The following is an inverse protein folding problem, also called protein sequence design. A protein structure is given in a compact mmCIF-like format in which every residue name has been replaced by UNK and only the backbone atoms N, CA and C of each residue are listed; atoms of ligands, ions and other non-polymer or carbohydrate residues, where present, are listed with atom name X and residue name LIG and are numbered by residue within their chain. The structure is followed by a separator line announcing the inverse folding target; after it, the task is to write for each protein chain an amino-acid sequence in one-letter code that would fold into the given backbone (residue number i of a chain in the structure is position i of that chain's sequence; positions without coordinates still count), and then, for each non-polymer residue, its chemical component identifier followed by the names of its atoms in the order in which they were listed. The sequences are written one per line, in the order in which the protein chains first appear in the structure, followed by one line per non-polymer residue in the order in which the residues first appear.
data_IF_972605019265
#
_entry.id   IF_972605019265
#
_cell.length_a   1.000
_cell.length_b   1.000
_cell.length_c   1.000
_cell.angle_alpha   90.00
_cell.angle_beta   90.00
_cell.angle_gamma   90.00
#
_symmetry.space_group_name_H-M   'P 1'
#
loop_
_entity.id
_entity.type
_entity.pdbx_description
1 polymer ?
#
# COMPACT_ATOMS: atom_id res chain seq x y z
N UNK A 1 26.49 14.36 -10.21
CA UNK A 1 24.93 14.01 -9.58
C UNK A 1 24.77 12.42 -10.01
N UNK A 2 24.97 11.83 -9.31
CA UNK A 2 24.52 10.30 -9.10
C UNK A 2 23.13 10.22 -9.40
N UNK A 3 22.67 9.94 -10.36
CA UNK A 3 20.79 9.64 -10.86
C UNK A 3 20.83 8.17 -9.69
N UNK A 4 19.97 8.17 -8.73
CA UNK A 4 20.17 7.03 -7.56
C UNK A 4 18.76 6.35 -8.53
N UNK A 5 19.24 5.54 -9.28
CA UNK A 5 17.65 4.51 -9.66
C UNK A 5 16.89 3.89 -8.79
N UNK A 6 17.18 3.30 -7.60
CA UNK A 6 16.65 2.76 -7.23
C UNK A 6 15.41 4.00 -6.41
N UNK A 7 15.91 5.18 -5.87
CA UNK A 7 14.59 6.25 -5.68
C UNK A 7 13.69 6.40 -6.54
N UNK A 8 14.16 6.19 -8.04
CA UNK A 8 13.47 6.29 -8.89
C UNK A 8 12.54 5.33 -9.35
N UNK A 9 13.15 4.28 -9.18
CA UNK A 9 12.10 2.80 -9.59
C UNK A 9 11.34 2.46 -8.05
N UNK A 10 11.91 2.82 -6.90
CA UNK A 10 11.38 2.64 -5.73
C UNK A 10 9.68 2.75 -5.23
N UNK A 11 9.85 4.27 -5.98
CA UNK A 11 8.52 5.06 -5.60
C UNK A 11 7.30 4.34 -6.49
N UNK A 12 7.96 4.23 -7.75
CA UNK A 12 6.51 2.91 -8.65
C UNK A 12 6.59 1.62 -8.03
N UNK A 13 7.82 1.20 -7.71
CA UNK A 13 7.42 -0.17 -7.32
C UNK A 13 6.44 -0.16 -5.50
N UNK A 14 6.88 1.06 -4.82
CA UNK A 14 5.87 0.74 -4.06
C UNK A 14 4.44 1.11 -4.11
N UNK A 15 3.87 2.30 -4.98
CA UNK A 15 2.91 2.47 -5.30
C UNK A 15 1.93 1.19 -5.79
N UNK A 16 2.97 0.64 -6.37
CA UNK A 16 2.10 -0.80 -7.28
C UNK A 16 1.92 -1.96 -6.08
N UNK A 17 2.73 -2.00 -5.30
CA UNK A 17 2.64 -3.44 -4.03
C UNK A 17 1.17 -2.36 -3.35
N UNK A 18 1.28 -1.24 -2.89
CA UNK A 18 0.21 -0.88 -2.18
C UNK A 18 -1.38 -0.83 -2.55
N UNK A 19 -1.32 -0.60 -3.75
CA UNK A 19 -2.44 -0.57 -4.80
C UNK A 19 -3.07 -2.19 -5.12
N UNK A 20 -1.78 -3.38 -5.70
CA UNK A 20 -2.24 -4.65 -5.56
C UNK A 20 -3.04 -4.96 -3.86
N UNK A 21 -2.33 -4.54 -2.69
CA UNK A 21 -2.76 -4.91 -1.76
C UNK A 21 -4.11 -4.47 -1.36
N UNK A 22 -4.27 -2.57 -1.88
CA UNK A 22 -5.85 -2.19 -1.66
C UNK A 22 -6.76 -3.31 -2.73
N UNK A 23 -6.44 -3.51 -3.70
CA UNK A 23 -7.21 -4.38 -4.39
C UNK A 23 -7.54 -5.72 -3.80
N UNK A 24 -6.57 -6.52 -2.99
CA UNK A 24 -7.34 -7.44 -2.44
C UNK A 24 -8.19 -7.10 -1.42
N UNK A 25 -8.05 -6.00 -0.61
CA UNK A 25 -9.31 -5.72 0.42
C UNK A 25 -10.59 -5.09 0.08
N UNK A 26 -10.30 -4.37 -1.37
CA UNK A 26 -11.99 -4.31 -1.85
C UNK A 26 -12.23 -5.38 -2.52
N UNK A 27 -11.66 -6.63 -3.03
CA UNK A 27 -12.25 -7.82 -3.42
C UNK A 27 -12.50 -8.43 -2.13
N UNK A 28 -11.97 -8.57 -1.34
CA UNK A 28 -12.38 -9.01 0.27
C UNK A 28 -13.88 -8.28 0.76
N UNK A 29 -13.68 -7.08 0.94
CA UNK A 29 -15.41 -6.37 1.46
C UNK A 29 -16.33 -7.08 0.22
N UNK A 30 -16.26 -7.55 -1.37
CA UNK A 30 -17.02 -7.51 -2.36
C UNK A 30 -17.52 -8.83 -1.85
N UNK A 31 -16.82 -9.67 -1.02
CA UNK A 31 -16.39 -11.30 -0.80
C UNK A 31 -17.67 -11.91 0.17
N UNK A 32 -17.22 -10.07 0.97
CA UNK A 32 -18.37 -10.35 2.25
C UNK A 32 -19.80 -9.25 2.12
N UNK A 33 -19.41 -8.87 0.78
CA UNK A 33 -21.11 -7.93 0.99
C UNK A 33 -22.43 -8.81 1.60
N UNK A 34 -22.45 -10.37 1.25
CA UNK A 34 -23.23 -10.41 1.87
C UNK A 34 -23.38 -10.98 3.30
N UNK A 35 -22.31 -11.15 3.98
CA UNK A 35 -22.04 -11.32 5.64
C UNK A 35 -22.59 -10.95 6.69
N UNK A 36 -23.36 -10.79 7.12
CA UNK A 36 -23.96 -9.78 8.24
C UNK A 36 -23.45 -9.81 9.21
N UNK A 37 -23.10 -8.19 9.54
CA UNK A 37 -22.13 -7.28 10.85
C UNK A 37 -20.74 -7.23 10.22
N UNK A 38 -19.96 -7.97 8.54
CA UNK A 38 -19.44 -7.21 8.44
C UNK A 38 -18.83 -5.73 7.78
N UNK A 39 -17.68 -5.46 8.61
CA UNK A 39 -17.54 -4.04 8.81
C UNK A 39 -16.20 -3.18 7.09
N UNK A 40 -16.53 -3.02 6.25
CA UNK A 40 -15.78 -2.59 4.98
C UNK A 40 -14.37 -1.70 5.39
N UNK A 41 -13.06 -2.48 4.97
CA UNK A 41 -11.92 -1.91 5.10
C UNK A 41 -11.65 -1.43 3.87
N UNK A 42 -10.41 -0.26 4.26
CA UNK A 42 -9.66 0.55 3.23
C UNK A 42 -8.47 0.74 3.65
N UNK A 43 -7.55 0.81 2.58
CA UNK A 43 -5.67 0.92 2.69
C UNK A 43 -5.70 2.48 2.45
N UNK A 44 -5.71 3.59 3.33
CA UNK A 44 -5.36 5.12 3.05
C UNK A 44 -3.83 5.10 2.08
N UNK A 45 -4.15 5.10 0.57
CA UNK A 45 -2.88 5.26 0.01
C UNK A 45 -1.74 5.83 0.30
N UNK A 46 -2.60 7.65 0.28
CA UNK A 46 -1.38 8.44 0.82
C UNK A 46 -0.49 8.23 2.08
N UNK A 47 -1.04 7.58 3.60
CA UNK A 47 -0.71 7.41 4.69
C UNK A 47 0.47 6.26 4.20
N UNK A 48 -0.29 5.05 3.67
CA UNK A 48 0.91 3.76 3.13
C UNK A 48 2.43 4.13 2.01
N UNK A 49 2.11 5.19 1.18
CA UNK A 49 2.93 5.85 0.33
C UNK A 49 3.87 6.32 1.31
N UNK A 50 3.49 7.49 2.12
CA UNK A 50 4.87 7.79 2.83
C UNK A 50 5.40 7.04 3.72
N UNK A 51 4.51 6.11 4.59
CA UNK A 51 5.37 4.88 5.23
C UNK A 51 6.91 4.42 4.54
N UNK A 52 5.81 4.13 3.07
CA UNK A 52 7.17 3.14 2.38
C UNK A 52 8.47 4.43 2.01
N UNK A 53 7.92 5.24 1.82
CA UNK A 53 9.04 6.10 1.26
C UNK A 53 10.01 6.49 2.80
N UNK A 54 9.61 6.88 3.83
CA UNK A 54 10.22 7.23 5.17
C UNK A 54 10.82 6.08 5.18
N UNK A 55 10.19 4.38 5.07
CA UNK A 55 11.35 2.94 5.11
C UNK A 55 12.40 3.26 3.62
N UNK A 56 12.15 3.38 2.90
CA UNK A 56 13.58 3.67 1.66
C UNK A 56 14.39 4.63 2.01
N UNK A 57 14.16 6.07 2.66
CA UNK A 57 15.21 6.78 2.76
C UNK A 57 16.29 6.60 3.40
N UNK A 58 16.26 5.46 4.29
CA UNK A 58 17.46 4.75 5.45
C UNK A 58 17.64 6.26 6.85
N UNK A 59 16.32 7.01 6.66
CA UNK A 59 16.05 8.46 7.99
C UNK A 59 15.35 7.36 8.69
N UNK A 60 15.97 6.21 8.82
CA UNK A 60 15.10 5.17 9.95
C UNK A 60 15.95 6.13 11.57
N UNK A 61 15.25 7.43 11.58
CA UNK A 61 15.33 7.90 12.76
C UNK A 61 14.71 7.06 13.92
N UNK A 62 15.67 6.52 15.04
CA UNK A 62 15.21 5.78 15.67
C UNK A 62 13.92 6.45 16.53
N UNK A 63 12.50 5.82 15.67
CA UNK A 63 11.47 6.56 16.29
C UNK A 63 11.04 4.82 16.92
N UNK A 64 11.32 5.12 18.06
CA UNK A 64 11.18 3.59 19.11
C UNK A 64 10.96 2.77 18.59
N UNK A 65 11.93 1.37 18.43
CA UNK A 65 11.54 0.03 18.21
C UNK A 65 10.41 0.15 19.15
N UNK A 66 9.16 0.05 18.89
CA UNK A 66 8.25 -0.54 19.79
C UNK A 66 8.38 -2.25 20.18
N UNK A 67 9.44 -2.47 20.16
CA UNK A 67 10.31 -3.75 20.44
C UNK A 67 9.44 -3.59 22.17
N UNK A 68 8.50 -4.87 22.64
CA UNK A 68 8.59 -5.33 23.55
C UNK A 68 9.47 -5.04 24.27
N UNK A 69 9.45 -4.25 25.79
CA UNK A 69 10.73 -3.94 26.47
C UNK A 69 10.93 -5.59 27.20
N UNK A 70 11.99 -6.38 26.62
CA UNK A 70 12.50 -7.84 27.51
C UNK A 70 12.97 -7.30 28.78
N UNK A 71 12.28 -7.85 29.96
CA UNK A 71 12.46 -8.54 31.06
C UNK A 71 13.57 -9.36 31.31
N UNK A 72 14.26 -9.97 30.43
CA UNK A 72 14.84 -11.12 30.03
C UNK A 72 15.83 -10.91 29.15
N UNK A 73 16.89 -11.49 28.72
CA UNK A 73 17.60 -11.93 28.03
C UNK A 73 16.97 -13.05 26.57
N UNK A 74 16.37 -13.75 27.50
CA UNK A 74 15.64 -15.62 27.36
C UNK A 74 14.70 -15.08 26.99
N UNK A 75 14.12 -13.58 26.79
CA UNK A 75 12.78 -13.63 26.02
C UNK A 75 12.94 -13.74 24.69
N UNK A 76 11.92 -14.04 23.65
CA UNK A 76 12.24 -13.78 22.39
C UNK A 76 11.82 -12.33 22.04
N UNK A 77 12.60 -11.92 21.27
CA UNK A 77 12.91 -10.65 20.40
C UNK A 77 11.50 -10.41 19.88
N UNK A 78 10.47 -10.21 19.96
CA UNK A 78 9.24 -9.84 18.94
C UNK A 78 9.69 -8.77 17.72
N UNK A 79 10.24 -9.23 16.67
CA UNK A 79 10.25 -8.22 15.67
C UNK A 79 9.22 -8.33 15.05
N UNK A 80 8.77 -7.15 15.36
CA UNK A 80 7.90 -6.37 14.62
C UNK A 80 8.20 -6.06 13.23
N UNK A 81 9.28 -5.57 12.90
CA UNK A 81 9.47 -5.59 11.24
C UNK A 81 9.31 -6.23 9.89
N UNK A 82 8.49 -7.68 10.87
CA UNK A 82 8.05 -8.07 9.73
C UNK A 82 6.52 -7.93 9.12
N UNK A 83 5.42 -7.30 10.52
CA UNK A 83 4.59 -6.65 10.27
C UNK A 83 4.60 -5.20 10.01
N UNK A 84 5.06 -4.24 9.27
CA UNK A 84 5.22 -2.89 8.97
C UNK A 84 5.12 -3.38 7.74
N UNK A 85 4.61 -4.60 6.96
CA UNK A 85 4.10 -4.26 5.55
C UNK A 85 2.84 -4.35 5.67
N UNK A 86 1.95 -4.44 7.27
CA UNK A 86 0.31 -4.26 6.90
C UNK A 86 0.41 -2.59 6.91
N UNK A 87 0.10 -2.50 5.88
CA UNK A 87 -0.74 -0.96 5.81
C UNK A 87 -1.38 -0.65 6.63
N UNK A 88 -1.64 0.16 7.05
CA UNK A 88 -2.91 0.29 8.21
C UNK A 88 -3.51 1.00 7.64
N UNK A 89 -4.76 -0.67 7.79
CA UNK A 89 -5.97 -0.76 7.34
C UNK A 89 -7.27 -0.10 8.10
N UNK A 90 -7.85 0.60 7.81
CA UNK A 90 -8.77 1.49 8.36
C UNK A 90 -10.13 0.92 8.35
N UNK A 91 -11.11 1.11 9.12
CA UNK A 91 -12.44 0.59 8.96
C UNK A 91 -13.35 1.96 8.38
N UNK A 92 -13.95 1.45 7.22
CA UNK A 92 -14.42 2.49 6.88
C UNK A 92 -15.51 2.90 7.49
N UNK A 93 -15.98 4.29 7.38
CA UNK A 93 -17.20 5.16 8.16
C UNK A 93 -18.36 4.78 6.52
N UNK A 94 -19.51 3.98 6.58
CA UNK A 94 -20.15 3.85 5.34
C UNK A 94 -21.19 5.55 4.89
N UNK A 95 -21.26 5.99 3.89
CA UNK A 95 -21.81 7.12 3.88
C UNK A 95 -23.52 6.79 3.29
N UNK A 96 -24.22 5.27 3.56
CA UNK A 96 -25.58 5.11 3.84
C UNK A 96 -25.93 4.75 5.38
N UNK A 97 -26.84 5.17 5.67
CA UNK A 97 -27.39 4.59 7.15
C UNK A 97 -27.34 2.74 7.08
N UNK A 98 -26.99 2.35 7.97
CA UNK A 98 -26.97 1.46 8.42
C UNK A 98 -28.54 0.28 7.65
N UNK A 99 -28.23 -0.72 6.62
CA UNK A 99 -29.44 -1.66 6.21
C UNK A 99 -30.06 -2.48 7.21
N UNK A 100 -29.86 -2.46 8.16
CA UNK A 100 -30.38 -3.52 9.59
C UNK A 100 -29.60 -4.46 9.98
N UNK A 101 -28.49 -4.87 9.14
CA UNK A 101 -27.86 -6.31 9.44
C UNK A 101 -26.37 -5.91 9.95
N UNK A 102 -26.08 -4.45 9.96
CA UNK A 102 -24.56 -4.29 10.38
C UNK A 102 -23.56 -4.43 9.50
N UNK A 103 -23.71 -4.91 8.06
CA UNK A 103 -22.93 -4.92 7.83
C UNK A 103 -22.82 -3.53 6.69
N UNK A 104 -21.40 -3.07 6.32
CA UNK A 104 -21.50 -1.54 6.23
C UNK A 104 -20.68 -1.61 4.72
N UNK A 105 -20.65 -2.74 3.62
CA UNK A 105 -20.75 -2.59 2.44
C UNK A 105 -21.67 -2.14 1.34
N UNK A 106 -21.08 -1.48 0.63
CA UNK A 106 -21.75 -0.79 -0.53
C UNK A 106 -21.49 -1.26 -1.63
N UNK A 107 -21.83 -2.30 -2.33
CA UNK A 107 -21.41 -3.09 -3.41
C UNK A 107 -20.63 -2.07 -4.84
N UNK A 108 -21.78 -1.16 -4.72
CA UNK A 108 -21.53 -0.39 -5.86
C UNK A 108 -20.46 0.48 -5.96
N UNK A 109 -20.02 1.46 -4.43
CA UNK A 109 -18.77 1.69 -4.08
C UNK A 109 -17.81 0.94 -4.36
N UNK A 110 -17.79 -0.31 -3.70
CA UNK A 110 -16.60 -0.99 -4.12
C UNK A 110 -15.90 -1.57 -5.08
N UNK A 111 -16.92 -1.80 -6.37
CA UNK A 111 -17.14 -1.66 -7.47
C UNK A 111 -16.20 -0.64 -7.82
N UNK A 112 -16.61 0.39 -8.03
CA UNK A 112 -16.66 1.72 -8.51
C UNK A 112 -14.64 1.87 -7.85
N UNK A 113 -14.21 1.80 -6.65
CA UNK A 113 -13.53 1.85 -6.06
C UNK A 113 -12.40 0.78 -7.04
N UNK A 114 -12.65 -0.54 -6.81
CA UNK A 114 -11.67 -1.53 -7.47
C UNK A 114 -11.42 -0.74 -9.22
N UNK A 115 -12.69 -0.74 -9.80
CA UNK A 115 -12.46 0.00 -11.08
C UNK A 115 -11.00 1.14 -11.17
N UNK A 116 -11.22 1.97 -10.39
CA UNK A 116 -10.71 3.67 -10.23
C UNK A 116 -9.26 3.06 -9.75
N UNK A 117 -8.77 1.84 -8.41
CA UNK A 117 -7.96 1.26 -7.79
C UNK A 117 -7.00 0.90 -8.88
N UNK A 118 -7.67 -0.02 -9.94
CA UNK A 118 -7.45 -0.61 -11.30
C UNK A 118 -6.62 0.30 -12.69
N UNK A 119 -7.37 1.11 -12.63
CA UNK A 119 -7.21 2.29 -13.72
C UNK A 119 -5.49 3.15 -12.98
N UNK A 120 -5.78 3.58 -11.90
CA UNK A 120 -4.51 3.90 -11.03
C UNK A 120 -3.37 3.11 -11.34
N UNK A 121 -3.85 1.75 -11.08
CA UNK A 121 -2.29 0.95 -11.25
C UNK A 121 -1.60 0.78 -12.19
N UNK A 122 -2.62 0.49 -13.92
CA UNK A 122 -2.27 0.95 -14.99
C UNK A 122 -1.37 1.59 -15.16
N UNK A 123 -1.45 2.97 -14.91
CA UNK A 123 -1.21 4.15 -14.95
C UNK A 123 0.30 3.99 -14.13
N UNK A 124 0.30 4.05 -13.02
CA UNK A 124 1.86 3.89 -12.04
C UNK A 124 2.65 2.96 -13.19
N UNK A 125 1.80 1.76 -13.64
CA UNK A 125 2.82 0.77 -14.07
C UNK A 125 3.51 1.34 -15.74
N UNK A 126 2.28 1.99 -16.65
CA UNK A 126 3.02 2.68 -17.78
C UNK A 126 4.12 4.06 -17.52
N UNK A 127 3.86 4.62 -16.26
CA UNK A 127 4.91 5.50 -15.86
C UNK A 127 6.20 4.83 -15.40
N UNK A 128 6.21 3.60 -14.91
CA UNK A 128 7.30 2.66 -14.46
C UNK A 128 7.84 2.26 -15.63
N UNK A 129 7.31 1.87 -17.00
CA UNK A 129 7.67 1.39 -18.19
C UNK A 129 8.20 2.74 -18.99
N UNK A 130 7.63 3.85 -18.90
CA UNK A 130 7.95 4.43 -19.67
C UNK A 130 9.13 5.31 -19.19
N UNK A 131 9.81 5.33 -17.83
CA UNK A 131 10.87 6.07 -16.83
C UNK A 131 11.59 4.62 -18.06
N UNK A 132 11.69 2.97 -17.23
CA UNK A 132 12.64 2.46 -17.48
C UNK A 132 13.33 2.75 -19.30
N UNK A 133 12.35 3.01 -20.32
CA UNK A 133 12.71 2.89 -21.57
C UNK A 133 13.30 4.06 -21.96
N UNK A 134 12.86 5.01 -20.98
CA UNK A 134 13.79 6.66 -20.98
C UNK A 134 15.24 6.06 -20.63
N UNK A 135 15.43 5.62 -19.91
CA UNK A 135 16.78 5.49 -19.13
C UNK A 135 17.66 4.43 -20.50
N UNK A 136 16.95 3.40 -21.02
CA UNK A 136 17.54 2.34 -21.54
C UNK A 136 17.99 3.50 -22.75
N UNK A 137 17.07 4.56 -23.88
CA UNK A 137 17.13 5.03 -24.38
C UNK A 137 18.57 5.92 -24.25
N UNK A 138 18.67 6.73 -23.20
CA UNK A 138 19.41 8.00 -22.68
C UNK A 138 21.07 6.43 -22.94
N UNK A 139 21.27 5.53 -21.78
CA UNK A 139 22.00 4.76 -21.90
C UNK A 139 22.83 4.14 -23.75
N UNK A 140 21.57 4.23 -24.51
CA UNK A 140 21.90 3.14 -25.98
C UNK A 140 22.75 4.67 -26.81
N UNK A 141 21.54 6.14 -26.68
CA UNK A 141 22.22 7.19 -27.07
C UNK A 141 23.76 8.10 -26.71
N UNK A 142 24.27 7.27 -25.87
CA UNK A 142 25.47 7.69 -25.14
C UNK A 142 26.69 7.08 -26.10
N UNK A 143 26.29 6.28 -27.15
CA UNK A 143 27.59 5.22 -27.29
C UNK A 143 28.40 5.51 -28.57
N UNK A 144 27.23 6.63 -29.68
CA UNK A 144 27.93 7.17 -31.11
C UNK A 144 28.85 8.44 -30.82
#
# INVERSE_FOLDING_TARGET
MAINLDKLVGFHESALKIRTERMEVIAGNLANANTPGYKAKDIDFNRAMQSAMQASSGSASHQASNGLVRTSERHMSGNISSVAANFDMQYRVPTQPDTGDGNTVEVQSERNRFLDNGLRYQASLEFLNGKIKGMKKALSSGGQ
#
